data_IF_840149541165
#
_entry.id   IF_840149541165
#
_cell.length_a   1.000
_cell.length_b   1.000
_cell.length_c   1.000
_cell.angle_alpha   90.00
_cell.angle_beta   90.00
_cell.angle_gamma   90.00
#
_symmetry.space_group_name_H-M   'P 1'
#
loop_
_entity.id
_entity.type
_entity.pdbx_description
1 polymer ?
#
# COMPACT_ATOMS: atom_id res chain seq x y z
N UNK A 1 6.41 -28.57 3.21
CA UNK A 1 5.55 -29.97 3.85
C UNK A 1 5.56 -29.63 5.54
N UNK A 2 4.42 -30.02 5.89
CA UNK A 2 4.13 -29.44 7.34
C UNK A 2 5.05 -29.34 8.39
N UNK A 3 5.49 -28.30 9.75
CA UNK A 3 6.25 -28.96 10.05
C UNK A 3 6.33 -29.77 11.17
N UNK A 4 5.63 -30.42 10.99
CA UNK A 4 5.60 -31.43 11.97
C UNK A 4 5.93 -32.95 11.41
N UNK A 5 6.26 -32.48 10.17
CA UNK A 5 6.97 -33.75 9.71
C UNK A 5 8.29 -33.36 9.53
N UNK A 6 8.95 -32.25 9.94
CA UNK A 6 11.01 -32.29 9.54
C UNK A 6 11.35 -33.12 10.44
N UNK A 7 12.39 -33.59 10.68
CA UNK A 7 13.65 -33.93 11.03
C UNK A 7 14.31 -33.21 11.88
N UNK A 8 14.62 -33.64 13.04
CA UNK A 8 15.16 -33.18 14.20
C UNK A 8 16.56 -32.18 13.62
N UNK A 9 16.92 -30.92 13.47
CA UNK A 9 18.13 -30.54 13.36
C UNK A 9 18.45 -30.30 11.53
N UNK A 10 17.41 -30.81 11.02
CA UNK A 10 17.73 -30.59 9.54
C UNK A 10 17.03 -29.40 9.16
N UNK A 11 17.71 -28.99 8.25
CA UNK A 11 17.32 -27.61 7.55
C UNK A 11 16.81 -27.50 6.19
N UNK A 12 15.52 -26.82 6.29
CA UNK A 12 14.42 -26.97 5.32
C UNK A 12 14.39 -25.87 4.54
N UNK A 13 14.57 -26.10 2.64
CA UNK A 13 14.32 -24.55 2.31
C UNK A 13 12.99 -24.46 1.72
N UNK A 14 12.20 -23.54 1.48
CA UNK A 14 11.04 -23.37 1.00
C UNK A 14 11.08 -22.03 0.72
N UNK A 15 10.99 -22.20 -0.48
CA UNK A 15 10.61 -20.44 -1.36
C UNK A 15 9.09 -19.75 -1.14
N UNK A 16 9.58 -18.58 -0.89
CA UNK A 16 8.21 -18.07 -0.94
C UNK A 16 8.05 -16.85 -1.92
N UNK A 17 6.92 -16.19 -2.35
CA UNK A 17 6.55 -15.09 -2.96
C UNK A 17 6.14 -14.15 -2.09
N UNK A 18 6.56 -13.12 -2.04
CA UNK A 18 5.56 -12.01 -1.56
C UNK A 18 4.91 -11.44 -2.73
N UNK A 19 3.23 -11.40 -3.14
CA UNK A 19 3.08 -10.58 -3.84
C UNK A 19 3.00 -9.23 -3.86
N UNK A 20 3.43 -8.54 -4.77
CA UNK A 20 3.49 -6.96 -4.28
C UNK A 20 2.34 -6.53 -5.68
N UNK A 21 1.96 -5.07 -4.52
CA UNK A 21 0.72 -4.90 -5.50
C UNK A 21 1.71 -3.99 -6.71
N UNK A 22 0.69 -3.69 -8.12
CA UNK A 22 1.17 -2.74 -8.91
C UNK A 22 1.62 -1.35 -9.08
N UNK A 23 0.80 -0.95 -6.94
CA UNK A 23 0.43 0.47 -7.38
C UNK A 23 1.11 0.38 -6.42
N UNK A 24 2.27 -0.45 -5.39
CA UNK A 24 3.22 -0.21 -4.35
C UNK A 24 4.05 1.15 -4.72
N UNK A 25 3.74 2.04 -3.83
CA UNK A 25 5.23 3.58 -3.95
C UNK A 25 6.68 2.67 -4.27
N UNK A 26 7.62 3.34 -5.19
CA UNK A 26 8.67 3.18 -5.26
C UNK A 26 9.49 3.33 -3.57
N UNK A 27 10.49 3.38 -3.52
CA UNK A 27 10.87 2.83 -2.14
C UNK A 27 11.80 1.64 -1.25
N UNK A 28 12.49 1.78 -0.06
CA UNK A 28 12.94 0.81 0.56
C UNK A 28 11.82 0.26 1.68
N UNK A 29 11.51 -0.70 1.36
CA UNK A 29 11.01 -1.58 2.23
C UNK A 29 11.61 -2.60 3.08
N UNK A 30 11.33 -2.90 4.88
CA UNK A 30 11.62 -3.95 5.46
C UNK A 30 10.66 -5.16 5.49
N UNK A 31 11.45 -5.81 5.28
CA UNK A 31 10.47 -7.44 4.92
C UNK A 31 10.79 -7.89 6.54
N UNK A 32 9.57 -8.79 7.44
CA UNK A 32 9.98 -9.21 8.13
C UNK A 32 8.98 -10.52 8.40
N UNK A 33 9.30 -11.81 9.01
CA UNK A 33 8.67 -12.73 9.70
C UNK A 33 7.89 -12.91 11.02
N UNK A 34 6.70 -13.40 11.04
CA UNK A 34 6.03 -13.98 12.33
C UNK A 34 5.74 -15.10 12.46
N UNK A 35 6.21 -15.66 12.98
CA UNK A 35 5.51 -17.69 13.26
C UNK A 35 4.40 -17.70 14.42
N UNK A 36 3.09 -17.75 14.20
CA UNK A 36 2.00 -18.21 14.90
C UNK A 36 2.31 -19.86 15.52
N UNK A 37 1.89 -19.82 16.61
CA UNK A 37 1.46 -21.26 16.94
C UNK A 37 -0.20 -21.33 16.39
N UNK A 38 -0.52 -22.82 15.85
CA UNK A 38 -1.37 -23.22 14.89
C UNK A 38 -2.73 -23.56 15.75
N UNK A 39 -2.97 -23.82 16.91
CA UNK A 39 -3.55 -23.94 17.75
C UNK A 39 -4.67 -22.96 17.72
N UNK A 40 -3.83 -22.13 18.53
CA UNK A 40 -4.48 -20.25 19.85
C UNK A 40 -3.95 -19.13 18.70
N UNK A 41 -3.22 -19.34 18.11
CA UNK A 41 -2.85 -18.32 17.20
C UNK A 41 -1.71 -17.14 17.83
N UNK A 42 -1.32 -17.70 18.93
CA UNK A 42 -0.50 -16.95 19.76
C UNK A 42 1.25 -16.71 18.50
N UNK A 43 2.04 -15.61 18.45
CA UNK A 43 3.21 -15.11 18.44
C UNK A 43 4.07 -16.16 19.14
N UNK A 44 5.22 -16.86 18.24
CA UNK A 44 6.15 -17.47 18.50
C UNK A 44 7.23 -16.99 18.90
N UNK A 45 7.53 -15.98 19.88
CA UNK A 45 9.22 -14.64 19.95
C UNK A 45 10.32 -15.96 19.73
N UNK A 46 11.34 -15.21 18.44
CA UNK A 46 12.53 -16.25 18.69
C UNK A 46 13.34 -15.86 20.07
N UNK A 47 14.11 -16.78 19.94
CA UNK A 47 15.24 -16.75 20.86
C UNK A 47 15.51 -15.40 21.47
N UNK A 48 15.90 -15.13 23.22
CA UNK A 48 16.23 -14.13 23.66
C UNK A 48 17.41 -13.41 23.34
N UNK A 49 18.63 -14.10 22.93
CA UNK A 49 20.25 -14.02 22.10
C UNK A 49 19.58 -13.04 21.18
N UNK A 50 18.62 -13.11 20.45
CA UNK A 50 17.99 -12.71 18.90
C UNK A 50 17.53 -11.78 18.82
N UNK A 51 17.65 -10.21 18.44
CA UNK A 51 16.80 -9.09 18.68
C UNK A 51 15.72 -9.04 17.49
N UNK A 52 14.97 -9.72 18.39
CA UNK A 52 13.53 -9.66 17.44
C UNK A 52 12.80 -7.94 17.33
N UNK A 53 12.21 -7.48 16.68
CA UNK A 53 11.73 -6.08 16.52
C UNK A 53 9.99 -6.42 17.59
N UNK A 54 10.16 -5.57 18.09
CA UNK A 54 8.75 -6.00 19.49
C UNK A 54 9.00 -6.98 20.18
N UNK A 55 10.06 -8.17 19.86
CA UNK A 55 9.60 -9.30 20.97
C UNK A 55 9.32 -10.45 19.64
N UNK A 56 8.67 -9.90 18.44
CA UNK A 56 8.54 -11.28 18.01
C UNK A 56 8.62 -11.08 16.72
N UNK A 57 8.76 -9.88 16.07
CA UNK A 57 9.05 -10.18 14.55
C UNK A 57 10.60 -10.14 14.34
N UNK A 58 10.49 -11.07 12.83
CA UNK A 58 12.23 -11.33 13.14
C UNK A 58 12.17 -10.61 11.59
N UNK A 59 13.56 -10.08 11.22
CA UNK A 59 13.84 -9.10 10.44
C UNK A 59 14.41 -9.87 9.33
N UNK A 60 14.11 -10.13 7.84
CA UNK A 60 14.22 -11.10 6.64
C UNK A 60 15.00 -10.31 6.14
N UNK A 61 14.88 -8.95 5.63
CA UNK A 61 15.81 -7.79 5.04
C UNK A 61 15.06 -6.79 4.94
N UNK A 62 15.82 -6.27 3.84
CA UNK A 62 15.21 -4.87 3.23
C UNK A 62 15.15 -5.36 1.76
N UNK A 63 13.99 -5.07 0.72
CA UNK A 63 14.31 -4.91 -0.48
C UNK A 63 13.54 -3.17 -1.08
N UNK A 64 14.65 -3.18 -2.22
CA UNK A 64 13.90 -2.02 -2.95
C UNK A 64 12.95 -2.48 -3.86
N UNK A 65 11.80 -1.42 -3.79
CA UNK A 65 10.97 -1.30 -4.89
C UNK A 65 11.02 -0.35 -5.51
N UNK A 66 11.18 -0.22 -7.40
CA UNK A 66 11.61 0.20 -8.33
C UNK A 66 10.07 0.07 -8.91
N UNK A 67 10.42 1.73 -9.93
CA UNK A 67 9.17 1.91 -10.32
C UNK A 67 8.64 0.74 -11.61
N UNK A 68 7.39 0.31 -11.57
CA UNK A 68 7.20 -0.97 -12.14
C UNK A 68 7.75 -0.90 -14.16
N UNK A 69 8.19 -1.61 -14.27
CA UNK A 69 8.86 -1.51 -15.71
C UNK A 69 7.95 -1.34 -16.75
N UNK A 70 6.90 -2.12 -16.85
CA UNK A 70 5.33 -2.02 -17.75
C UNK A 70 4.42 -1.68 -17.23
N UNK A 71 3.41 -0.55 -17.53
CA UNK A 71 2.23 -0.01 -17.11
C UNK A 71 1.05 -1.09 -17.03
N UNK A 72 0.55 -1.40 -16.11
CA UNK A 72 -0.94 -2.56 -16.38
C UNK A 72 -1.64 -1.46 -16.95
N UNK A 73 -2.31 -2.49 -18.40
CA UNK A 73 -3.90 -1.49 -19.12
C UNK A 73 -5.02 -1.39 -17.85
N UNK A 74 -5.15 -0.38 -17.83
CA UNK A 74 -5.97 0.43 -17.00
C UNK A 74 -7.43 0.72 -17.34
N UNK A 75 -8.67 0.28 -16.81
CA UNK A 75 -9.67 0.81 -17.70
C UNK A 75 -9.70 2.81 -18.15
N UNK A 76 -10.29 3.08 -18.88
CA UNK A 76 -10.67 4.68 -19.19
C UNK A 76 -10.68 5.37 -17.76
N UNK A 77 -9.99 6.26 -18.04
CA UNK A 77 -10.04 7.33 -16.96
C UNK A 77 -11.19 7.74 -16.57
N UNK A 78 -11.30 8.08 -15.03
CA UNK A 78 -12.78 8.25 -14.27
C UNK A 78 -12.86 10.09 -14.50
N UNK A 79 -11.35 10.44 -14.50
CA UNK A 79 -11.11 12.21 -14.37
C UNK A 79 -10.38 12.57 -15.12
N UNK A 80 -9.85 13.65 -15.35
CA UNK A 80 -8.52 14.05 -15.58
C UNK A 80 -8.12 15.64 -15.34
N UNK A 81 -7.52 15.76 -14.40
CA UNK A 81 -6.86 17.20 -13.74
C UNK A 81 -5.33 17.06 -14.46
N UNK A 82 -5.40 17.92 -15.14
CA UNK A 82 -4.15 18.60 -15.70
C UNK A 82 -3.58 17.40 -16.23
N UNK A 83 -2.34 17.24 -16.16
CA UNK A 83 -1.75 15.89 -16.61
C UNK A 83 -2.08 14.62 -15.50
N UNK A 84 -2.85 14.51 -14.79
CA UNK A 84 -3.32 13.38 -14.28
C UNK A 84 -4.39 13.05 -13.88
N UNK A 85 -4.55 11.79 -14.64
CA UNK A 85 -5.70 10.88 -14.61
C UNK A 85 -5.81 9.75 -13.58
N UNK A 86 -7.56 10.32 -13.10
CA UNK A 86 -7.78 9.64 -11.81
C UNK A 86 -8.45 7.96 -12.45
N UNK A 87 -7.78 7.19 -12.18
CA UNK A 87 -8.62 5.58 -13.11
C UNK A 87 -9.40 4.91 -12.10
N UNK A 88 -9.17 5.10 -11.04
CA UNK A 88 -9.89 4.39 -9.91
C UNK A 88 -10.11 4.86 -8.65
N UNK A 89 -11.04 4.22 -7.73
CA UNK A 89 -11.32 4.96 -6.92
C UNK A 89 -12.31 3.87 -6.15
N UNK A 90 -11.70 3.26 -4.67
CA UNK A 90 -12.03 2.00 -3.90
C UNK A 90 -12.60 2.85 -2.62
N UNK A 91 -13.84 2.30 -2.10
CA UNK A 91 -14.07 2.57 -0.56
C UNK A 91 -14.08 1.47 0.11
N UNK A 92 -13.74 1.04 1.06
CA UNK A 92 -13.67 -0.27 1.91
C UNK A 92 -15.07 -0.40 2.28
N UNK A 93 -15.65 0.45 2.54
CA UNK A 93 -17.12 0.19 2.49
C UNK A 93 -18.70 1.23 2.16
N UNK A 94 -19.77 1.38 1.96
CA UNK A 94 -20.39 2.72 1.62
C UNK A 94 -21.51 2.93 2.82
N UNK A 95 -21.27 1.80 4.07
CA UNK A 95 -22.27 2.55 5.16
C UNK A 95 -21.42 2.44 6.32
N UNK A 96 -21.54 3.21 7.21
CA UNK A 96 -20.74 3.44 8.38
C UNK A 96 -21.27 4.27 9.30
N UNK A 97 -21.28 4.41 10.57
CA UNK A 97 -21.62 4.60 11.89
C UNK A 97 -20.77 6.31 12.37
N UNK A 98 -21.54 7.05 12.85
CA UNK A 98 -20.92 8.33 13.57
C UNK A 98 -19.86 8.05 14.29
N UNK A 99 -18.36 8.46 14.24
CA UNK A 99 -17.20 7.98 14.85
C UNK A 99 -16.13 6.85 13.72
N UNK A 100 -16.99 6.60 13.13
CA UNK A 100 -16.06 5.68 11.93
C UNK A 100 -15.50 6.35 10.67
N UNK A 101 -14.48 5.44 10.55
CA UNK A 101 -13.54 5.88 9.28
C UNK A 101 -13.88 5.22 7.60
N UNK A 102 -14.34 5.53 6.96
CA UNK A 102 -14.47 5.18 5.84
C UNK A 102 -13.03 5.14 4.66
N UNK A 103 -12.29 3.99 4.54
CA UNK A 103 -10.83 3.73 4.02
C UNK A 103 -11.56 4.20 2.58
N UNK A 104 -10.63 5.48 1.73
CA UNK A 104 -10.68 5.93 0.43
C UNK A 104 -8.92 5.78 -0.78
N UNK A 105 -9.07 4.95 -1.37
CA UNK A 105 -8.37 4.13 -2.27
C UNK A 105 -8.40 5.04 -3.04
N UNK A 106 -7.55 6.17 -3.81
CA UNK A 106 -7.57 6.30 -5.22
C UNK A 106 -6.52 5.59 -5.83
N UNK A 107 -6.51 5.60 -7.15
CA UNK A 107 -5.50 4.85 -8.19
C UNK A 107 -5.32 5.87 -9.17
N UNK A 108 -4.06 6.81 -9.58
CA UNK A 108 -3.60 7.82 -10.46
C UNK A 108 -2.34 7.15 -11.38
N UNK A 109 -2.96 7.89 -12.72
CA UNK A 109 -2.20 7.52 -13.48
C UNK A 109 -1.37 9.43 -14.28
N UNK A 110 -0.03 9.56 -14.00
CA UNK A 110 -0.02 10.80 -14.96
C UNK A 110 0.77 10.53 -16.15
N UNK A 111 0.18 11.64 -16.86
CA UNK A 111 0.61 11.51 -18.78
C UNK A 111 1.83 12.22 -18.89
N UNK A 112 2.36 11.78 -20.11
CA UNK A 112 3.27 12.59 -20.56
C UNK A 112 3.68 14.13 -20.65
N UNK A 113 4.24 15.19 -19.29
CA UNK A 113 4.07 16.18 -19.75
C UNK A 113 5.15 16.85 -19.56
N UNK A 114 5.55 18.43 -19.77
CA UNK A 114 6.64 19.12 -20.18
C UNK A 114 7.05 19.58 -18.59
N UNK A 115 6.21 19.31 -17.54
CA UNK A 115 6.53 19.45 -16.52
C UNK A 115 5.85 18.36 -15.14
N UNK A 116 6.11 18.75 -13.94
CA UNK A 116 5.85 18.18 -13.22
C UNK A 116 6.19 18.59 -11.57
N UNK A 117 4.29 18.64 -11.89
CA UNK A 117 4.10 19.74 -9.80
C UNK A 117 3.25 18.69 -9.18
N UNK A 118 3.75 19.07 -8.05
CA UNK A 118 2.96 18.91 -6.58
C UNK A 118 2.06 19.18 -6.75
N UNK A 119 0.97 18.46 -6.45
CA UNK A 119 -0.67 18.86 -6.45
C UNK A 119 -0.93 19.11 -4.79
N UNK A 120 -2.50 19.93 -4.41
CA UNK A 120 -3.32 19.34 -3.28
C UNK A 120 -4.34 18.97 -3.61
N UNK A 121 -4.90 17.57 -3.30
CA UNK A 121 -6.56 17.11 -3.38
C UNK A 121 -7.58 17.86 -1.87
N UNK A 122 -8.62 18.18 -2.51
CA UNK A 122 -9.42 18.16 -1.63
C UNK A 122 -10.49 16.80 -1.87
N UNK A 123 -10.98 16.61 -0.52
CA UNK A 123 -12.14 15.72 -0.59
C UNK A 123 -13.15 16.05 0.57
N UNK A 124 -14.04 16.03 -0.05
CA UNK A 124 -15.29 16.74 0.57
C UNK A 124 -16.75 15.78 0.72
N UNK A 125 -17.09 15.71 1.94
CA UNK A 125 -18.59 14.79 2.59
C UNK A 125 -19.34 15.91 2.14
N UNK A 126 -20.30 15.54 1.38
CA UNK A 126 -21.61 16.34 1.12
C UNK A 126 -22.50 15.70 1.75
N UNK A 127 -24.08 16.53 2.59
CA UNK A 127 -24.85 15.92 2.80
C UNK A 127 -26.06 15.80 1.71
N UNK A 128 -27.11 14.90 1.78
CA UNK A 128 -28.03 15.05 0.56
C UNK A 128 -28.74 16.54 0.01
N UNK A 129 -28.52 17.41 0.59
CA UNK A 129 -28.85 18.40 0.36
C UNK A 129 -27.72 19.39 -0.38
N UNK A 130 -26.69 18.74 -0.68
CA UNK A 130 -25.49 18.91 -1.24
C UNK A 130 -24.48 20.39 -0.70
N UNK A 131 -25.28 20.43 1.25
CA UNK A 131 -24.07 20.90 1.72
C UNK A 131 -23.07 20.16 1.94
N UNK A 132 -21.97 20.96 2.35
CA UNK A 132 -20.67 20.36 2.86
C UNK A 132 -20.60 20.29 4.25
N UNK A 133 -20.31 18.65 4.78
CA UNK A 133 -20.12 18.32 5.92
C UNK A 133 -19.33 18.37 6.47
N UNK A 134 -18.06 17.92 5.96
CA UNK A 134 -16.66 17.77 5.91
C UNK A 134 -15.69 18.34 4.84
N UNK A 135 -14.69 18.74 4.71
CA UNK A 135 -13.57 18.49 3.84
C UNK A 135 -12.21 18.30 4.38
N UNK A 136 -11.36 17.92 3.73
CA UNK A 136 -10.09 17.58 4.20
C UNK A 136 -9.13 17.46 2.85
N UNK A 137 -7.72 18.59 3.18
CA UNK A 137 -6.82 18.45 1.50
C UNK A 137 -5.32 17.92 2.31
N UNK A 138 -4.82 17.84 1.34
CA UNK A 138 -3.71 16.95 1.62
C UNK A 138 -2.68 17.13 0.37
N UNK A 139 -1.58 16.60 0.58
CA UNK A 139 -0.74 16.51 -0.72
C UNK A 139 -0.93 15.02 -1.45
N UNK A 140 -0.91 15.47 -2.75
CA UNK A 140 -1.35 14.26 -3.42
C UNK A 140 -0.14 13.18 -3.41
N UNK A 141 -0.23 12.07 -3.09
CA UNK A 141 0.95 11.17 -3.17
C UNK A 141 1.38 11.15 -1.98
N UNK A 142 0.98 12.08 -0.75
CA UNK A 142 1.64 12.42 0.66
C UNK A 142 2.85 12.95 0.55
N UNK A 143 3.65 13.45 1.79
CA UNK A 143 4.92 14.06 1.79
C UNK A 143 5.97 13.22 1.08
N UNK A 144 6.16 12.05 1.56
CA UNK A 144 6.96 10.99 0.78
C UNK A 144 7.21 10.64 0.37
N UNK A 145 6.55 10.74 -1.35
CA UNK A 145 6.15 10.46 -2.91
C UNK A 145 5.15 11.03 -3.40
N UNK A 146 5.03 12.37 -3.34
CA UNK A 146 4.22 13.73 -4.06
C UNK A 146 3.94 13.66 -5.75
N UNK A 147 2.89 13.83 -5.81
CA UNK A 147 2.88 13.67 -7.54
C UNK A 147 3.58 14.25 -8.49
N UNK A 148 4.19 15.24 -8.25
CA UNK A 148 5.65 15.84 -8.83
C UNK A 148 6.26 14.63 -9.13
N UNK A 149 6.92 13.39 -8.37
CA UNK A 149 7.75 12.67 -8.39
C UNK A 149 7.23 11.10 -9.04
N UNK A 150 6.04 11.41 -9.12
CA UNK A 150 5.16 10.14 -9.92
C UNK A 150 5.65 9.94 -11.37
N UNK A 151 6.39 8.63 -12.09
CA UNK A 151 6.78 8.33 -13.13
C UNK A 151 5.40 8.37 -14.10
N UNK A 152 5.96 9.27 -15.54
CA UNK A 152 4.86 9.28 -16.50
C UNK A 152 4.35 7.86 -17.17
N UNK A 153 2.85 7.94 -17.04
CA UNK A 153 2.19 6.62 -17.94
C UNK A 153 1.89 5.66 -16.53
N UNK A 154 2.36 6.00 -15.69
CA UNK A 154 2.01 4.80 -14.85
C UNK A 154 1.36 5.18 -13.56
N UNK A 155 0.68 3.80 -13.10
CA UNK A 155 -1.00 4.20 -12.22
C UNK A 155 -0.16 4.29 -10.67
N UNK A 156 -0.24 5.28 -9.57
CA UNK A 156 0.18 5.59 -8.31
C UNK A 156 -0.97 5.36 -7.15
N UNK A 157 -0.75 4.63 -6.41
CA UNK A 157 -2.10 4.23 -5.53
C UNK A 157 -1.35 5.29 -4.52
N UNK A 158 -2.39 5.84 -4.14
CA UNK A 158 -2.80 7.24 -3.12
C UNK A 158 -3.59 7.03 -2.10
#
# INVERSE_FOLDING_TARGET
PATSTWAPQESQSQPLALPLPVSLKPGSYRTEVVVYRADDGAPLPPDEAQRAIEGQRWPLGTVEIVPAAQAPELPAPLATFDYLELVDVQLDRTEAAPGDSVQMTAYWQPRPSPYRDSYRANIALHAVDGSEAQAWAFTLGGDAYPSGAWPAERPVRD
#
